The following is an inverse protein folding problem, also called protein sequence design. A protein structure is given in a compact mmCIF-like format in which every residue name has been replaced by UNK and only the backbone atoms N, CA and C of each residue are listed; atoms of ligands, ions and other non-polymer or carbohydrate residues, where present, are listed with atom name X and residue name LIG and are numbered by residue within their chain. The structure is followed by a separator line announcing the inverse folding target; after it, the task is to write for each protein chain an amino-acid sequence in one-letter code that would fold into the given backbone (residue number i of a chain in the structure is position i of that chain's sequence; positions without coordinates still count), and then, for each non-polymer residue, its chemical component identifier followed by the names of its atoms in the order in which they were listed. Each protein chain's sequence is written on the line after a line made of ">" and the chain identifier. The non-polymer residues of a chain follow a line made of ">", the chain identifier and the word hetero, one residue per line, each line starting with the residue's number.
data_IF_445939463205
#
_entry.id   IF_445939463205
#
_cell.length_a   1.000
_cell.length_b   1.000
_cell.length_c   1.000
_cell.angle_alpha   90.00
_cell.angle_beta   90.00
_cell.angle_gamma   90.00
#
_symmetry.space_group_name_H-M   'P 1'
#
loop_
_entity.id
_entity.type
_entity.pdbx_description
1 polymer ?
#
# COMPACT_ATOMS: atom_id res chain seq x y z
N UNK A 1 9.72 40.88 2.62
CA UNK A 1 7.82 41.48 1.69
C UNK A 1 7.28 41.74 2.39
N UNK A 2 6.34 42.91 2.92
CA UNK A 2 5.69 43.22 4.00
C UNK A 2 4.39 42.30 3.72
N UNK A 3 3.95 42.10 5.27
CA UNK A 3 2.72 40.91 4.89
C UNK A 3 1.17 41.34 4.32
N UNK A 4 1.22 42.98 4.29
CA UNK A 4 -0.03 43.71 3.94
C UNK A 4 0.33 43.60 2.37
N UNK A 5 1.50 43.25 1.45
CA UNK A 5 1.88 43.56 0.31
C UNK A 5 1.75 41.98 -0.14
N UNK A 6 1.94 40.58 1.13
CA UNK A 6 1.31 39.45 0.33
C UNK A 6 0.26 39.24 -0.04
N UNK A 7 -0.84 39.49 1.45
CA UNK A 7 -1.85 39.70 1.21
C UNK A 7 -3.09 40.06 -0.04
N UNK A 8 -2.20 41.40 -0.57
CA UNK A 8 -2.62 42.24 -1.62
C UNK A 8 -2.46 41.49 -2.92
N UNK A 9 -1.27 40.91 -2.93
CA UNK A 9 -1.14 40.19 -3.88
C UNK A 9 -2.04 38.77 -4.24
N UNK A 10 -2.05 37.92 -3.24
CA UNK A 10 -2.81 36.87 -3.07
C UNK A 10 -4.22 36.86 -3.36
N UNK A 11 -4.59 38.22 -2.78
CA UNK A 11 -6.28 38.23 -2.90
C UNK A 11 -6.58 38.62 -4.57
N UNK A 12 -5.48 38.98 -5.37
CA UNK A 12 -5.82 38.72 -6.57
C UNK A 12 -6.07 37.72 -7.73
N UNK A 13 -4.97 36.84 -7.11
CA UNK A 13 -4.78 35.59 -7.76
C UNK A 13 -5.67 34.58 -7.77
N UNK A 14 -6.32 33.96 -9.12
CA UNK A 14 -6.94 32.85 -9.31
C UNK A 14 -6.85 31.44 -8.63
N UNK A 15 -7.50 30.66 -8.35
CA UNK A 15 -6.90 29.43 -7.84
C UNK A 15 -6.82 28.52 -8.27
N UNK A 16 -5.34 28.58 -9.52
CA UNK A 16 -5.06 27.91 -10.19
C UNK A 16 -3.46 28.29 -9.46
N UNK A 17 -3.42 29.88 -9.57
CA UNK A 17 -2.25 30.14 -9.52
C UNK A 17 -2.08 30.14 -7.54
N UNK A 18 -2.71 30.34 -6.79
CA UNK A 18 -2.83 30.30 -5.66
C UNK A 18 -2.46 28.09 -4.94
N UNK A 19 -3.21 27.83 -5.95
CA UNK A 19 -2.65 26.09 -5.40
C UNK A 19 -1.13 26.25 -6.07
N UNK A 20 -0.54 26.38 -6.88
CA UNK A 20 0.91 26.37 -7.38
C UNK A 20 1.85 27.12 -6.91
N UNK A 21 0.93 28.57 -6.02
CA UNK A 21 1.65 28.90 -4.98
C UNK A 21 2.03 28.21 -3.70
N UNK A 22 0.95 27.82 -3.39
CA UNK A 22 1.00 26.84 -2.30
C UNK A 22 1.82 25.45 -2.61
N UNK A 23 2.10 24.86 -3.29
CA UNK A 23 3.12 23.82 -4.46
C UNK A 23 4.40 24.18 -3.68
N UNK A 24 4.70 25.14 -4.73
CA UNK A 24 5.84 25.10 -4.54
C UNK A 24 6.72 26.74 -3.55
N UNK A 25 5.69 27.30 -2.62
CA UNK A 25 6.39 28.04 -1.54
C UNK A 25 7.06 27.15 -0.69
N UNK A 26 8.47 27.96 0.00
CA UNK A 26 8.83 27.33 1.39
C UNK A 26 8.42 28.33 2.21
N UNK A 27 8.03 29.40 2.48
CA UNK A 27 7.02 30.62 3.08
C UNK A 27 6.00 30.23 4.29
N UNK A 28 6.69 30.16 5.11
CA UNK A 28 5.54 29.80 6.05
C UNK A 28 4.29 30.66 6.18
N UNK A 29 4.95 32.20 6.18
CA UNK A 29 3.88 33.05 6.13
C UNK A 29 2.93 32.92 4.86
N UNK A 30 3.09 32.60 3.75
CA UNK A 30 2.44 32.47 2.54
C UNK A 30 1.25 31.19 2.52
N UNK A 31 2.00 30.24 3.33
CA UNK A 31 1.20 28.83 3.81
C UNK A 31 0.41 29.07 4.53
N UNK A 32 0.85 30.07 6.01
CA UNK A 32 -0.35 30.23 6.78
C UNK A 32 -1.43 31.04 6.30
N UNK A 33 -1.28 31.65 5.09
CA UNK A 33 -2.22 32.95 4.74
C UNK A 33 -2.94 31.62 3.79
N UNK A 34 -2.67 30.86 3.03
CA UNK A 34 -3.30 29.92 1.74
C UNK A 34 -3.96 28.87 2.77
N UNK A 35 -3.70 28.47 3.99
CA UNK A 35 -4.25 27.32 5.06
C UNK A 35 -5.53 28.29 5.41
N UNK A 36 -5.87 29.06 5.33
CA UNK A 36 -7.11 29.72 5.58
C UNK A 36 -8.02 30.13 4.41
N UNK A 37 -7.65 29.70 3.16
CA UNK A 37 -8.54 30.30 1.79
C UNK A 37 -9.77 29.51 2.27
N UNK A 38 -10.85 29.90 1.86
CA UNK A 38 -12.37 29.85 1.79
C UNK A 38 -12.30 28.46 0.73
N UNK A 39 -11.39 28.48 -0.42
CA UNK A 39 -11.40 27.28 -1.08
C UNK A 39 -10.94 25.78 -0.74
N UNK A 40 -11.07 24.79 -0.16
CA UNK A 40 -10.80 23.69 0.11
C UNK A 40 -9.75 23.17 -0.64
N UNK A 41 -10.11 23.23 -1.71
CA UNK A 41 -8.30 22.99 -3.00
C UNK A 41 -7.03 23.41 -2.33
N UNK A 42 -7.43 24.89 -2.39
CA UNK A 42 -6.36 25.61 -1.62
C UNK A 42 -5.63 24.57 -0.91
N UNK A 43 -6.60 24.88 0.43
CA UNK A 43 -6.03 24.16 1.37
C UNK A 43 -5.82 22.82 1.36
N UNK A 44 -6.31 21.96 0.62
CA UNK A 44 -5.68 20.66 0.28
C UNK A 44 -4.08 20.71 -0.43
N UNK A 45 -3.90 21.39 -0.93
CA UNK A 45 -3.01 21.73 -2.05
C UNK A 45 -1.63 22.32 -0.71
N UNK A 46 -1.65 23.11 0.35
CA UNK A 46 -0.99 23.27 1.35
C UNK A 46 -1.19 22.01 2.07
N UNK A 47 -1.97 20.85 2.68
CA UNK A 47 -1.56 20.02 3.33
C UNK A 47 -0.93 18.82 2.72
N UNK A 48 -1.08 18.87 0.86
CA UNK A 48 -0.48 17.91 0.40
C UNK A 48 1.34 18.55 0.88
N UNK A 49 1.28 19.99 0.27
CA UNK A 49 2.93 20.06 0.48
C UNK A 49 4.13 19.88 1.13
N UNK A 50 5.14 19.42 0.25
CA UNK A 50 6.32 18.94 1.60
C UNK A 50 6.70 19.91 2.28
N UNK A 51 6.77 21.16 2.06
CA UNK A 51 7.05 22.26 2.57
C UNK A 51 6.21 22.93 3.76
N UNK A 52 4.73 21.96 3.78
CA UNK A 52 4.02 22.82 5.44
C UNK A 52 4.74 21.70 6.36
N UNK A 53 4.74 23.35 7.40
CA UNK A 53 5.34 22.98 8.73
C UNK A 53 4.27 22.04 9.72
N UNK A 54 4.93 21.17 10.06
CA UNK A 54 4.21 20.53 11.41
C UNK A 54 3.10 20.83 11.88
N UNK A 55 3.16 22.40 12.54
CA UNK A 55 2.39 23.08 13.52
C UNK A 55 1.36 23.18 12.20
N UNK A 56 1.43 23.69 11.17
CA UNK A 56 0.37 24.03 10.25
C UNK A 56 -0.14 22.29 9.78
N UNK A 57 -0.16 21.54 9.17
CA UNK A 57 -0.19 20.17 9.69
C UNK A 57 -1.29 20.16 10.37
N UNK A 58 -0.70 20.27 11.60
CA UNK A 58 -2.01 20.34 13.24
C UNK A 58 -3.06 20.79 12.79
N UNK A 59 -3.02 22.63 12.14
CA UNK A 59 -3.90 22.96 12.66
C UNK A 59 -5.29 22.62 11.18
N UNK A 60 -4.82 22.01 9.88
CA UNK A 60 -5.21 21.58 9.01
C UNK A 60 -5.72 20.14 8.73
N UNK A 61 -5.06 19.17 10.25
CA UNK A 61 -5.76 18.20 10.77
C UNK A 61 -7.47 18.38 11.40
N UNK A 62 -7.78 19.48 11.23
CA UNK A 62 -8.67 19.61 12.13
C UNK A 62 -9.57 20.50 11.32
N UNK A 63 -9.12 20.75 10.21
CA UNK A 63 -10.47 21.00 9.28
C UNK A 63 -11.56 20.64 9.03
N UNK A 64 -12.79 21.65 8.42
CA UNK A 64 -14.07 21.21 8.46
C UNK A 64 -14.32 19.93 7.14
N UNK A 65 -13.38 20.19 6.23
CA UNK A 65 -13.33 19.45 4.69
C UNK A 65 -12.75 18.22 5.24
N UNK A 66 -13.13 17.18 4.57
CA UNK A 66 -12.59 15.78 4.87
C UNK A 66 -11.60 15.86 3.72
N UNK A 67 -11.82 15.96 2.55
CA UNK A 67 -10.47 16.26 1.76
C UNK A 67 -9.30 17.03 2.32
N UNK A 68 -9.25 18.13 2.95
CA UNK A 68 -8.02 18.70 3.76
C UNK A 68 -7.15 17.77 4.81
N UNK A 69 -8.22 17.04 5.68
CA UNK A 69 -7.92 16.07 6.43
C UNK A 69 -7.07 14.52 5.98
N UNK A 70 -7.32 14.19 4.78
CA UNK A 70 -6.96 13.53 4.34
C UNK A 70 -6.14 13.38 3.33
N UNK A 71 -5.60 14.71 2.75
CA UNK A 71 -4.50 15.49 2.47
C UNK A 71 -3.27 15.51 3.64
N UNK A 72 -4.06 15.87 4.43
CA UNK A 72 -2.79 15.72 6.18
C UNK A 72 -2.82 14.43 6.29
N UNK A 73 -3.35 13.42 6.25
CA UNK A 73 -3.26 12.39 6.71
C UNK A 73 -2.25 11.71 5.68
N UNK A 74 -2.45 12.07 4.26
CA UNK A 74 -1.50 11.40 3.46
C UNK A 74 0.05 12.16 3.57
N UNK A 75 0.03 13.33 3.98
CA UNK A 75 1.32 13.69 3.94
C UNK A 75 2.58 13.11 5.16
N UNK A 76 3.32 12.68 4.08
CA UNK A 76 4.79 12.09 4.59
C UNK A 76 5.28 12.83 5.58
N UNK A 77 5.12 13.81 6.13
CA UNK A 77 5.45 14.92 7.12
C UNK A 77 4.39 15.06 8.20
N UNK A 78 3.63 14.24 8.12
CA UNK A 78 2.33 14.24 9.40
C UNK A 78 3.06 13.47 10.51
N UNK A 79 3.23 14.12 12.03
CA UNK A 79 4.24 12.77 12.72
C UNK A 79 2.66 12.31 12.93
N UNK A 80 3.21 11.21 14.06
CA UNK A 80 2.57 9.78 14.52
C UNK A 80 1.26 10.35 15.40
N UNK A 81 1.40 11.34 16.47
CA UNK A 81 0.66 11.79 16.88
C UNK A 81 -0.42 12.83 16.18
N UNK A 82 -0.32 13.21 15.12
CA UNK A 82 -1.79 13.77 14.11
C UNK A 82 -2.23 12.96 13.94
N UNK A 83 -1.40 11.52 13.23
CA UNK A 83 -1.87 10.23 12.46
C UNK A 83 -2.85 9.59 13.70
N UNK A 84 -2.22 9.54 15.03
CA UNK A 84 -3.59 8.61 16.00
C UNK A 84 -4.64 9.54 15.91
N UNK A 85 -4.61 11.00 15.83
CA UNK A 85 -6.30 11.73 15.99
C UNK A 85 -6.51 11.14 15.12
N UNK A 86 -6.35 11.61 13.69
CA UNK A 86 -6.90 11.28 12.18
C UNK A 86 -7.18 10.18 12.06
N UNK A 87 -6.98 9.22 12.50
CA UNK A 87 -7.66 7.46 12.79
C UNK A 87 -8.77 7.24 13.31
N UNK A 88 -9.11 8.23 14.06
CA UNK A 88 -10.30 8.27 15.03
C UNK A 88 -11.55 9.23 13.59
N UNK A 89 -11.33 9.52 12.85
CA UNK A 89 -12.04 10.45 12.24
C UNK A 89 -13.45 10.23 11.78
N UNK A 90 -14.57 10.45 11.23
CA UNK A 90 -15.83 9.95 11.09
C UNK A 90 -15.89 9.25 9.54
N UNK A 91 -14.58 10.05 8.57
CA UNK A 91 -14.69 9.80 7.35
C UNK A 91 -13.53 8.53 7.23
N UNK A 92 -14.18 7.60 6.51
CA UNK A 92 -13.16 6.39 5.97
C UNK A 92 -12.16 6.83 5.33
N UNK A 93 -12.26 7.97 4.37
CA UNK A 93 -11.44 8.40 3.26
C UNK A 93 -9.80 8.57 3.96
N UNK A 94 -10.39 9.56 5.16
CA UNK A 94 -9.09 10.15 6.20
C UNK A 94 -8.23 8.87 7.06
N UNK A 95 -8.96 8.29 7.64
CA UNK A 95 -8.87 7.00 7.93
C UNK A 95 -7.83 6.05 7.13
N UNK A 96 -8.38 5.85 5.38
CA UNK A 96 -7.43 4.62 4.93
C UNK A 96 -6.20 5.44 4.72
N UNK A 97 -5.98 7.43 4.23
CA UNK A 97 -4.96 7.51 4.32
C UNK A 97 -3.95 7.54 5.74
N UNK A 98 -4.51 7.71 6.72
CA UNK A 98 -4.20 7.18 7.64
C UNK A 98 -3.24 6.08 7.82
N UNK A 99 -3.99 4.79 7.13
CA UNK A 99 -3.28 3.26 7.29
C UNK A 99 -2.65 3.21 6.42
N UNK A 100 -2.33 3.68 5.46
CA UNK A 100 -1.44 4.29 3.91
C UNK A 100 -0.35 4.53 4.57
N UNK A 101 -0.46 5.94 5.73
CA UNK A 101 1.00 6.55 5.85
C UNK A 101 2.05 5.56 6.83
N UNK A 102 3.22 5.53 6.38
CA UNK A 102 4.51 5.01 6.80
C UNK A 102 4.80 5.63 8.06
N UNK A 103 4.47 6.86 8.22
CA UNK A 103 4.77 7.36 9.81
C UNK A 103 3.57 7.01 10.96
N UNK A 104 2.51 6.02 10.53
CA UNK A 104 1.59 5.46 11.54
C UNK A 104 2.13 4.37 12.45
N UNK A 105 1.82 4.67 13.56
CA UNK A 105 2.33 3.52 14.64
C UNK A 105 1.84 1.87 14.40
N UNK A 106 2.29 1.44 15.08
CA UNK A 106 1.81 0.29 15.31
C UNK A 106 0.77 -0.38 16.18
N UNK A 107 0.33 0.73 17.33
CA UNK A 107 -0.74 0.72 17.81
C UNK A 107 -2.38 1.42 16.99
N UNK A 108 -1.67 2.17 16.35
CA UNK A 108 -2.58 2.82 15.06
C UNK A 108 -3.06 2.01 14.13
N UNK A 109 -2.30 1.20 13.71
CA UNK A 109 -2.63 -0.13 12.32
C UNK A 109 -3.04 -0.97 13.17
N UNK A 110 -2.88 -1.47 14.41
CA UNK A 110 -3.93 -2.05 14.99
C UNK A 110 -5.27 -2.16 15.42
N UNK A 111 -5.54 -0.95 15.89
CA UNK A 111 -6.64 -0.37 16.29
C UNK A 111 -7.60 0.00 14.80
N UNK A 112 -6.91 0.24 13.80
CA UNK A 112 -7.53 0.23 11.90
C UNK A 112 -7.60 -0.76 11.66
N UNK A 113 -6.67 -2.18 11.97
CA UNK A 113 -7.28 -3.36 11.40
C UNK A 113 -8.28 -4.10 12.11
N UNK A 114 -9.56 -3.40 12.61
CA UNK A 114 -10.85 -3.84 13.17
C UNK A 114 -11.44 -2.86 13.03
N UNK A 115 -11.16 -1.76 11.68
CA UNK A 115 -12.20 -0.80 11.49
C UNK A 115 -13.38 -1.51 10.48
N UNK A 116 -14.34 -1.01 11.28
CA UNK A 116 -16.02 -1.54 10.20
C UNK A 116 -15.76 -1.60 8.64
N UNK A 117 -15.43 -0.66 8.42
CA UNK A 117 -15.02 -0.90 6.82
C UNK A 117 -13.56 -1.45 6.10
N UNK A 118 -14.08 -2.65 4.67
CA UNK A 118 -12.81 -3.53 4.87
C UNK A 118 -11.83 -2.06 3.80
N UNK A 119 -11.87 -1.48 3.41
CA UNK A 119 -11.23 -0.58 2.49
C UNK A 119 -10.25 0.07 3.62
N UNK A 120 -10.02 0.33 4.69
CA UNK A 120 -9.56 0.62 6.28
C UNK A 120 -8.51 -0.35 6.37
N UNK A 121 -9.28 -1.71 6.70
CA UNK A 121 -8.60 -2.80 6.91
C UNK A 121 -7.55 -3.22 5.62
N UNK A 122 -7.86 -3.21 4.67
CA UNK A 122 -7.03 -3.57 3.32
C UNK A 122 -6.01 -2.54 3.48
N UNK A 123 -5.80 -1.14 3.49
CA UNK A 123 -5.19 -0.17 3.79
C UNK A 123 -3.76 -0.56 4.70
N UNK A 124 -4.84 -1.45 5.71
CA UNK A 124 -3.77 -1.86 7.20
C UNK A 124 -2.95 -2.66 6.49
N UNK A 125 -3.35 -3.71 5.38
CA UNK A 125 -3.00 -5.40 5.16
C UNK A 125 -1.59 -4.64 4.22
N UNK A 126 -1.94 -3.64 3.32
CA UNK A 126 -0.95 -3.05 2.59
C UNK A 126 0.32 -2.39 3.05
N UNK A 127 0.19 -1.78 4.07
CA UNK A 127 1.36 -1.20 5.13
C UNK A 127 2.53 -1.75 5.55
N UNK A 128 3.62 -1.28 5.00
CA UNK A 128 4.82 -1.84 5.28
C UNK A 128 5.10 -2.28 6.34
N UNK A 129 4.62 -1.67 7.90
CA UNK A 129 4.94 -1.45 8.74
C UNK A 129 3.73 -2.44 9.98
N UNK A 130 3.02 -2.84 9.21
CA UNK A 130 1.65 -3.74 9.80
C UNK A 130 2.49 -5.13 10.65
N UNK A 131 2.34 -5.26 11.54
CA UNK A 131 2.98 -6.19 12.44
C UNK A 131 2.42 -7.82 11.46
N UNK A 132 3.53 -8.70 11.74
CA UNK A 132 2.94 -10.40 11.39
C UNK A 132 1.55 -11.15 11.83
N UNK A 133 1.66 -10.37 13.37
CA UNK A 133 0.82 -10.91 14.31
C UNK A 133 -0.96 -10.41 13.28
N UNK A 134 -0.70 -9.39 13.29
CA UNK A 134 -2.24 -8.47 13.24
C UNK A 134 -2.43 -9.10 11.55
N UNK A 135 -0.95 -9.46 10.70
CA UNK A 135 -1.33 -10.09 9.32
C UNK A 135 -1.78 -11.23 9.15
N UNK A 136 -1.64 -11.81 10.27
CA UNK A 136 -2.39 -13.48 10.22
C UNK A 136 -3.89 -12.68 10.53
N UNK A 137 -4.37 -12.32 11.69
CA UNK A 137 -5.93 -11.95 12.02
C UNK A 137 -6.84 -11.53 10.19
N UNK A 138 -5.65 -10.84 9.88
CA UNK A 138 -6.60 -10.00 8.53
C UNK A 138 -6.38 -10.98 7.35
N UNK A 139 -5.61 -12.45 7.33
CA UNK A 139 -5.96 -13.06 6.55
C UNK A 139 -7.36 -14.18 7.06
N UNK A 140 -8.00 -14.22 7.92
CA UNK A 140 -8.88 -14.18 8.02
C UNK A 140 -10.38 -13.51 7.65
N UNK A 141 -10.15 -11.84 6.87
CA UNK A 141 -11.01 -11.10 7.30
C UNK A 141 -11.90 -12.02 5.97
N UNK A 142 -13.67 -11.36 6.73
CA UNK A 142 -14.77 -11.58 5.98
C UNK A 142 -14.27 -11.70 4.32
N UNK A 143 -13.98 -10.23 4.12
CA UNK A 143 -13.45 -9.31 2.87
C UNK A 143 -12.66 -10.16 1.88
N UNK A 144 -12.85 -10.32 1.16
CA UNK A 144 -11.96 -11.08 0.06
C UNK A 144 -10.75 -10.17 -0.45
N UNK A 145 -10.84 -8.66 -0.63
CA UNK A 145 -9.76 -8.26 -1.13
C UNK A 145 -8.71 -7.41 0.53
N UNK A 146 -9.37 -7.73 1.59
CA UNK A 146 -8.08 -7.88 2.48
C UNK A 146 -7.53 -9.21 2.35
N UNK A 147 -7.99 -10.12 2.68
CA UNK A 147 -7.39 -11.38 2.38
C UNK A 147 -5.83 -11.16 1.63
N UNK A 148 -6.68 -10.76 0.07
CA UNK A 148 -5.65 -10.34 -0.98
C UNK A 148 -4.96 -9.93 -0.95
N UNK A 149 -5.05 -8.39 -0.15
CA UNK A 149 -3.96 -7.57 0.19
C UNK A 149 -3.00 -8.17 1.54
N UNK A 150 -3.43 -8.94 2.24
CA UNK A 150 -2.34 -9.68 3.00
C UNK A 150 -1.75 -10.86 2.23
N UNK A 151 -2.34 -11.40 1.14
CA UNK A 151 -1.66 -12.49 0.62
C UNK A 151 -0.44 -11.46 -0.39
N UNK A 152 -0.61 -10.36 -1.11
CA UNK A 152 0.56 -9.51 -1.25
C UNK A 152 1.44 -8.78 -0.81
N UNK A 153 1.25 -8.54 0.55
CA UNK A 153 2.40 -8.11 1.55
C UNK A 153 3.28 -9.16 1.24
N UNK A 154 4.79 -8.20 1.72
CA UNK A 154 5.58 -8.78 1.27
C UNK A 154 6.20 -9.53 2.42
N UNK A 155 5.53 -8.81 3.85
CA UNK A 155 5.85 -8.83 4.91
C UNK A 155 4.85 -10.37 5.73
N UNK A 156 4.26 -10.95 4.77
CA UNK A 156 3.22 -12.03 5.05
C UNK A 156 3.97 -13.01 5.73
N UNK A 157 3.83 -13.37 7.01
CA UNK A 157 4.65 -15.02 7.39
C UNK A 157 4.06 -16.21 6.50
N UNK A 158 4.92 -17.64 6.16
CA UNK A 158 4.70 -18.59 5.31
C UNK A 158 3.78 -19.24 6.03
N UNK A 159 3.51 -19.64 7.22
CA UNK A 159 2.41 -20.32 7.66
C UNK A 159 1.11 -19.77 7.46
N UNK A 160 0.76 -18.35 7.20
CA UNK A 160 -0.28 -17.48 6.87
C UNK A 160 -0.26 -17.52 5.33
N UNK A 161 0.60 -17.45 4.47
CA UNK A 161 0.64 -17.61 3.01
C UNK A 161 0.41 -19.22 2.77
N UNK A 162 0.48 -20.31 3.49
CA UNK A 162 0.05 -21.71 3.46
C UNK A 162 -1.54 -21.52 3.57
N UNK A 163 -1.52 -21.15 4.32
CA UNK A 163 -3.37 -21.05 4.74
C UNK A 163 -4.14 -20.53 3.56
N UNK A 164 -4.03 -19.28 3.34
CA UNK A 164 -4.17 -18.56 2.34
C UNK A 164 -4.64 -19.12 0.63
N UNK A 165 -2.92 -19.98 0.55
CA UNK A 165 -3.18 -20.67 -0.76
C UNK A 165 -4.44 -21.42 -0.81
N UNK A 166 -5.01 -22.13 0.23
CA UNK A 166 -6.52 -22.56 0.37
C UNK A 166 -7.80 -21.88 0.14
N UNK A 167 -7.88 -20.60 -0.19
CA UNK A 167 -8.74 -19.20 -0.52
C UNK A 167 -9.66 -19.47 -1.63
N UNK A 168 -11.00 -19.11 -1.16
CA UNK A 168 -11.92 -19.60 -2.08
C UNK A 168 -12.17 -18.74 -3.42
N UNK A 169 -11.43 -17.40 -2.88
CA UNK A 169 -10.93 -16.03 -3.99
C UNK A 169 -9.81 -16.78 -5.20
N UNK A 170 -9.82 -16.76 -6.20
CA UNK A 170 -8.85 -16.73 -6.96
C UNK A 170 -7.86 -15.72 -6.95
N UNK A 171 -8.02 -14.65 -6.55
CA UNK A 171 -6.59 -13.18 -6.59
C UNK A 171 -6.10 -13.83 -5.32
N UNK A 172 -6.69 -14.43 -4.11
CA UNK A 172 -5.77 -14.20 -3.21
C UNK A 172 -4.82 -15.62 -3.67
N UNK A 173 -5.35 -16.56 -4.07
CA UNK A 173 -4.50 -17.72 -4.31
C UNK A 173 -3.61 -16.64 -5.12
N UNK A 174 -3.76 -16.24 -6.29
CA UNK A 174 -2.81 -15.97 -7.24
C UNK A 174 -1.97 -15.12 -6.28
N UNK A 175 -2.19 -14.07 -5.46
CA UNK A 175 -1.29 -13.64 -4.89
C UNK A 175 -0.42 -14.06 -4.30
N UNK A 176 -0.72 -15.53 -3.59
CA UNK A 176 0.20 -16.53 -2.89
C UNK A 176 0.85 -16.82 -3.82
N UNK A 177 0.53 -17.27 -4.62
CA UNK A 177 1.59 -18.02 -5.52
C UNK A 177 2.75 -17.30 -6.63
N UNK A 178 2.18 -15.50 -6.66
CA UNK A 178 3.35 -14.59 -6.97
C UNK A 178 3.98 -14.04 -5.87
N UNK A 179 3.73 -14.16 -4.60
CA UNK A 179 4.93 -14.09 -3.34
C UNK A 179 6.00 -14.57 -3.09
N UNK A 180 7.03 -13.77 -3.18
CA UNK A 180 8.13 -13.90 -2.79
C UNK A 180 8.20 -14.79 -1.51
N UNK A 181 7.60 -15.00 -0.47
CA UNK A 181 7.81 -15.94 0.71
C UNK A 181 6.68 -16.82 0.78
N UNK A 182 6.19 -17.03 -0.32
CA UNK A 182 5.10 -18.48 -0.58
C UNK A 182 6.37 -19.29 -0.43
N UNK A 183 6.13 -20.62 0.58
CA UNK A 183 6.34 -21.53 1.14
C UNK A 183 6.05 -22.68 -0.12
N UNK A 184 7.22 -23.68 -0.23
CA UNK A 184 7.68 -24.49 -1.55
C UNK A 184 6.39 -25.25 -1.28
N UNK A 185 5.67 -25.63 -0.20
CA UNK A 185 4.55 -26.83 -0.34
C UNK A 185 3.05 -25.60 -0.55
N UNK A 186 2.90 -24.94 -0.64
CA UNK A 186 1.94 -24.03 -1.14
C UNK A 186 1.96 -23.69 -2.60
N UNK A 187 3.27 -23.85 -2.92
CA UNK A 187 3.65 -23.59 -4.72
C UNK A 187 3.53 -24.91 -5.25
N UNK A 188 3.64 -25.83 -4.45
CA UNK A 188 3.59 -27.80 -5.29
C UNK A 188 1.86 -27.74 -5.11
N UNK A 189 1.35 -27.35 -4.52
CA UNK A 189 0.08 -26.93 -4.60
C UNK A 189 -0.98 -26.51 -5.57
N UNK A 190 -0.87 -25.21 -5.54
CA UNK A 190 -0.65 -24.10 -6.61
C UNK A 190 -0.76 -24.25 -7.62
N UNK A 191 0.49 -25.28 -7.93
CA UNK A 191 0.82 -25.78 -8.95
C UNK A 191 -0.53 -26.54 -9.77
N UNK A 192 -1.32 -27.18 -9.16
CA UNK A 192 -2.21 -27.95 -9.53
C UNK A 192 -3.53 -27.28 -9.73
N UNK A 193 -3.60 -25.56 -9.52
CA UNK A 193 -4.76 -25.26 -9.29
C UNK A 193 -5.61 -25.04 -10.57
N UNK A 194 -6.62 -25.08 -10.12
CA UNK A 194 -7.92 -24.99 -11.69
C UNK A 194 -7.38 -23.84 -11.97
N UNK A 195 -7.41 -22.48 -11.71
CA UNK A 195 -6.92 -21.44 -12.46
C UNK A 195 -5.71 -21.41 -13.44
N UNK A 196 -5.93 -20.51 -14.43
CA UNK A 196 -4.63 -20.48 -15.39
C UNK A 196 -3.51 -19.50 -14.85
N UNK A 197 -4.18 -18.82 -14.17
CA UNK A 197 -3.26 -17.52 -13.94
C UNK A 197 -2.62 -17.51 -12.10
N UNK A 198 -3.13 -18.70 -11.66
CA UNK A 198 -2.74 -19.13 -10.27
C UNK A 198 -1.54 -19.97 -10.93
N UNK A 199 -1.56 -21.12 -11.89
CA UNK A 199 -0.63 -21.77 -12.35
C UNK A 199 0.43 -20.88 -12.88
N UNK A 200 0.15 -20.04 -13.80
CA UNK A 200 1.11 -18.92 -14.41
C UNK A 200 1.75 -17.83 -13.13
N UNK A 201 1.16 -17.89 -12.18
CA UNK A 201 2.36 -17.36 -11.10
C UNK A 201 3.25 -18.10 -10.14
N UNK A 202 2.90 -19.24 -10.34
CA UNK A 202 3.20 -20.11 -9.57
C UNK A 202 4.96 -20.45 -10.49
N UNK A 203 4.67 -20.90 -12.05
CA UNK A 203 5.51 -20.79 -12.65
C UNK A 203 6.94 -19.81 -12.52
N UNK A 204 6.41 -18.72 -12.61
CA UNK A 204 7.50 -17.45 -12.08
C UNK A 204 7.91 -17.30 -10.75
N UNK A 205 7.25 -17.77 -9.74
CA UNK A 205 7.94 -16.86 -8.19
C UNK A 205 9.18 -18.09 -8.18
N UNK A 206 9.98 -17.25 -7.66
CA UNK A 206 11.20 -17.68 -7.85
C UNK A 206 11.80 -18.69 -6.62
N UNK A 207 11.06 -19.34 -5.32
CA UNK A 207 10.93 -20.25 -4.97
C UNK A 207 10.07 -21.58 -4.99
N UNK A 208 9.39 -21.91 -6.66
CA UNK A 208 9.02 -22.99 -7.27
C UNK A 208 9.83 -23.77 -7.15
N UNK A 209 10.26 -25.06 -6.82
CA UNK A 209 11.39 -25.75 -6.43
C UNK A 209 11.20 -26.29 -8.19
N UNK A 210 12.58 -27.15 -8.32
CA UNK A 210 12.52 -27.94 -9.75
C UNK A 210 11.42 -28.91 -9.97
N UNK A 211 11.12 -30.19 -9.09
CA UNK A 211 10.12 -30.95 -9.26
C UNK A 211 9.07 -29.90 -9.63
N UNK A 212 8.53 -29.22 -8.89
CA UNK A 212 7.49 -28.57 -9.13
C UNK A 212 7.44 -28.01 -11.01
N UNK A 213 8.54 -26.99 -11.59
CA UNK A 213 8.75 -26.76 -12.22
C UNK A 213 8.59 -28.12 -13.13
N UNK A 214 8.93 -29.30 -12.95
CA UNK A 214 9.64 -29.98 -13.93
C UNK A 214 7.85 -30.68 -13.90
N UNK A 215 7.49 -30.64 -12.85
CA UNK A 215 5.85 -31.21 -13.36
C UNK A 215 5.03 -30.32 -14.25
N UNK A 216 4.63 -28.98 -14.02
CA UNK A 216 4.54 -28.18 -14.98
C UNK A 216 5.26 -28.12 -16.43
N UNK A 217 6.14 -28.28 -16.60
CA UNK A 217 6.84 -28.82 -18.08
C UNK A 217 6.04 -29.53 -18.71
N UNK A 218 5.03 -29.99 -18.31
CA UNK A 218 4.46 -31.43 -18.73
C UNK A 218 2.81 -31.03 -18.51
N UNK A 219 2.34 -30.63 -18.38
CA UNK A 219 1.10 -29.88 -18.29
C UNK A 219 0.18 -29.86 -20.03
N UNK A 220 -0.84 -29.87 -20.03
CA UNK A 220 -1.29 -29.49 -21.13
C UNK A 220 -1.35 -27.91 -21.77
N UNK A 221 -1.68 -27.23 -20.75
CA UNK A 221 -1.65 -25.92 -20.78
C UNK A 221 -0.19 -25.26 -21.50
N UNK A 222 0.32 -24.79 -22.85
CA UNK A 222 1.52 -24.59 -23.64
C UNK A 222 2.42 -23.50 -23.02
N UNK A 223 1.77 -22.21 -23.18
CA UNK A 223 2.31 -21.32 -21.99
C UNK A 223 3.06 -21.78 -21.07
N UNK A 224 2.21 -22.24 -19.86
CA UNK A 224 2.88 -22.78 -18.11
C UNK A 224 3.72 -24.02 -18.86
N UNK A 225 3.73 -24.65 -19.86
CA UNK A 225 4.82 -25.59 -20.08
C UNK A 225 6.08 -25.01 -20.75
N UNK A 226 5.94 -24.19 -21.68
CA UNK A 226 7.05 -23.75 -22.17
C UNK A 226 7.78 -22.85 -21.41
N UNK A 227 7.22 -21.68 -20.48
CA UNK A 227 7.73 -20.88 -19.19
C UNK A 227 8.74 -21.88 -18.31
N UNK A 228 7.99 -22.85 -17.98
CA UNK A 228 8.45 -23.96 -17.06
C UNK A 228 9.65 -24.61 -17.44
N UNK A 229 9.69 -24.80 -18.84
CA UNK A 229 11.22 -24.80 -19.49
C UNK A 229 12.47 -24.44 -19.61
N UNK A 230 11.99 -23.02 -19.88
CA UNK A 230 12.54 -22.28 -20.10
C UNK A 230 13.16 -21.53 -18.27
N UNK A 231 12.46 -21.36 -17.43
CA UNK A 231 12.80 -21.20 -16.25
C UNK A 231 13.46 -22.59 -15.88
N UNK A 232 13.68 -23.65 -15.84
CA UNK A 232 14.29 -24.84 -15.79
C UNK A 232 15.75 -24.33 -16.36
N UNK A 233 15.88 -24.33 -17.89
CA UNK A 233 17.33 -23.63 -18.75
C UNK A 233 18.04 -22.39 -18.28
N UNK A 234 17.09 -21.79 -17.76
CA UNK A 234 17.63 -20.57 -17.06
C UNK A 234 18.23 -21.29 -15.45
N UNK A 235 17.66 -21.94 -14.95
CA UNK A 235 18.17 -22.04 -13.83
C UNK A 235 19.51 -23.17 -13.75
N UNK A 236 19.50 -23.82 -14.75
CA UNK A 236 20.67 -25.32 -15.23
C UNK A 236 21.89 -24.00 -15.35
N UNK A 237 21.54 -23.10 -16.29
CA UNK A 237 22.77 -22.26 -16.70
C UNK A 237 23.36 -21.65 -15.74
N UNK A 238 22.56 -20.67 -14.81
CA UNK A 238 23.47 -19.98 -13.73
C UNK A 238 23.96 -21.24 -12.54
N UNK A 239 23.38 -22.15 -12.62
CA UNK A 239 23.84 -23.68 -11.52
C UNK A 239 25.18 -23.53 -12.26
N UNK A 240 25.75 -23.79 -13.55
CA UNK A 240 26.69 -24.20 -13.93
C UNK A 240 28.07 -22.89 -13.86
N UNK A 241 27.47 -21.81 -14.32
CA UNK A 241 28.08 -20.88 -14.11
C UNK A 241 28.93 -20.33 -12.80
N UNK A 242 28.01 -20.95 -11.47
CA UNK A 242 28.72 -20.68 -10.35
C UNK A 242 29.81 -22.14 -9.44
N UNK A 243 29.50 -23.17 -10.05
CA UNK A 243 30.64 -24.06 -10.12
C UNK A 243 32.33 -23.58 -10.88
N UNK A 244 32.31 -22.71 -11.90
CA UNK A 244 33.51 -22.31 -12.64
C UNK A 244 33.74 -21.10 -11.66
N UNK A 245 33.45 -20.68 -10.67
CA UNK A 245 33.89 -19.63 -9.86
C UNK A 245 34.56 -19.93 -8.84
#
# INVERSE_FOLDING_TARGET
>A
MNKENILSKISKMFKEELKNLAWNTSDVEILNILAVNANYEVRCTVAESKNTPVELLAVLAKDEDYDVRTAVAANGNTPANILTMLAKDKDGDVRIAVANNRNTSVDVLVMLGSDKTWWVRSAVAGNINTPIELLSVLAQDEHWFVRQTVAKNENTPKETLAVLADDCDLGVRQNVAGNKNAPKEALVKLAGDRDYGVRKAVVNNPNTSYNTLLMLSKVKAVEIREKAKEVLKERALKANTNKER
#
